data_IF_314264680225
#
_entry.id   IF_314264680225
#
_cell.length_a   1.000
_cell.length_b   1.000
_cell.length_c   1.000
_cell.angle_alpha   90.00
_cell.angle_beta   90.00
_cell.angle_gamma   90.00
#
_symmetry.space_group_name_H-M   'P 1'
#
loop_
_entity.id
_entity.type
_entity.pdbx_description
1 polymer ?
#
# COMPACT_ATOMS: atom_id res chain seq x y z
N UNK A 1 -3.07 -1.80 19.01
CA UNK A 1 -2.91 -1.10 18.07
C UNK A 1 -3.06 -1.33 17.16
N UNK A 2 -4.43 -0.43 16.19
CA UNK A 2 -4.57 -0.62 14.98
C UNK A 2 -3.61 -0.15 13.69
N UNK A 3 -3.52 -1.02 12.77
CA UNK A 3 -2.86 -0.85 12.09
C UNK A 3 -3.25 0.49 10.60
N UNK A 4 -2.98 1.52 10.48
CA UNK A 4 -3.77 2.40 9.64
C UNK A 4 -3.41 1.83 8.20
N UNK A 5 -4.07 1.30 7.36
CA UNK A 5 -4.08 0.75 6.11
C UNK A 5 -4.94 1.53 4.84
N UNK A 6 -4.41 1.66 3.86
CA UNK A 6 -5.10 2.65 2.80
C UNK A 6 -5.06 1.77 1.40
N UNK A 7 -6.07 2.15 0.61
CA UNK A 7 -5.82 1.43 -0.84
C UNK A 7 -5.67 2.23 -1.58
N UNK A 8 -5.29 1.40 -2.86
CA UNK A 8 -4.93 1.99 -4.09
C UNK A 8 -5.98 3.10 -4.44
N UNK A 9 -4.98 3.96 -4.74
CA UNK A 9 -6.12 5.16 -5.24
C UNK A 9 -6.84 6.15 -4.31
N UNK A 10 -6.36 6.16 -2.94
CA UNK A 10 -6.64 6.65 -2.03
C UNK A 10 -5.10 7.57 -1.92
N UNK A 11 -5.23 9.02 -1.32
CA UNK A 11 -4.39 9.73 -1.11
C UNK A 11 -3.61 9.25 0.13
N UNK A 12 -2.38 9.52 0.16
CA UNK A 12 -1.70 9.40 1.38
C UNK A 12 -1.31 10.28 1.92
N UNK A 13 -1.65 10.36 3.61
CA UNK A 13 -2.36 11.42 4.50
C UNK A 13 -0.38 11.85 4.82
N UNK A 14 0.37 11.22 4.64
CA UNK A 14 1.64 11.68 4.56
C UNK A 14 2.88 11.04 3.76
N UNK A 15 3.64 11.45 3.78
CA UNK A 15 4.82 11.27 2.90
C UNK A 15 5.64 10.36 3.74
N UNK A 16 6.10 9.00 2.78
CA UNK A 16 6.84 8.13 3.76
C UNK A 16 6.92 6.87 2.91
N UNK A 17 7.37 5.90 3.42
CA UNK A 17 7.82 4.78 2.71
C UNK A 17 6.48 3.93 3.18
N UNK A 18 5.85 2.94 2.40
CA UNK A 18 4.62 2.23 2.37
C UNK A 18 5.12 0.56 1.85
N UNK A 19 4.43 -0.04 2.16
CA UNK A 19 4.62 -1.39 1.90
C UNK A 19 3.04 -2.16 1.33
N UNK A 20 2.96 -2.89 0.37
CA UNK A 20 1.48 -3.58 0.54
C UNK A 20 1.66 -4.52 1.58
N UNK A 21 0.54 -4.14 2.39
CA UNK A 21 -0.40 -5.34 3.38
C UNK A 21 -0.62 -6.65 2.60
N UNK A 22 -1.84 -6.29 2.02
CA UNK A 22 -2.75 -7.28 1.59
C UNK A 22 -3.27 -6.92 0.13
N UNK A 23 -3.74 -7.88 -0.82
CA UNK A 23 -4.47 -7.24 -1.99
C UNK A 23 -5.91 -7.02 -1.27
N UNK A 24 -6.48 -6.20 -1.85
CA UNK A 24 -7.82 -6.11 -2.01
C UNK A 24 -8.98 -7.46 -1.95
N UNK A 25 -8.37 -8.00 -3.62
CA UNK A 25 -9.18 -8.49 -3.60
C UNK A 25 -9.25 -10.06 -2.82
N UNK A 26 -8.12 -9.88 -1.97
CA UNK A 26 -8.24 -11.08 -1.03
C UNK A 26 -6.92 -12.37 -1.48
N UNK A 27 -6.17 -11.93 -2.20
CA UNK A 27 -5.33 -12.94 -2.34
C UNK A 27 -4.29 -12.29 -1.53
N UNK A 28 -3.92 -12.63 -0.61
CA UNK A 28 -3.02 -12.43 0.50
C UNK A 28 -2.07 -13.24 0.43
N UNK A 29 -1.92 -14.33 -0.42
CA UNK A 29 -0.66 -15.35 -0.28
C UNK A 29 0.68 -15.10 -0.76
N UNK A 30 0.81 -13.71 -1.42
CA UNK A 30 2.09 -13.00 -1.76
C UNK A 30 2.37 -12.34 -1.13
N UNK A 31 3.32 -12.05 -0.25
CA UNK A 31 3.88 -10.75 0.36
C UNK A 31 4.81 -9.98 -0.48
N UNK A 32 4.31 -8.84 -0.86
CA UNK A 32 4.70 -8.03 -1.64
C UNK A 32 5.75 -7.25 -0.91
N UNK A 33 6.90 -7.33 -1.03
CA UNK A 33 8.02 -6.68 0.22
C UNK A 33 8.39 -5.59 -0.66
N UNK A 34 8.20 -4.88 -1.75
CA UNK A 34 8.22 -4.03 -2.41
C UNK A 34 7.95 -2.99 -1.83
N UNK A 35 8.58 -1.87 -1.31
CA UNK A 35 8.54 -0.77 -0.56
C UNK A 35 8.81 0.50 -1.50
N UNK A 36 7.38 1.52 -1.23
CA UNK A 36 7.39 2.74 -2.34
C UNK A 36 6.94 3.68 -1.52
N UNK A 37 7.77 4.63 -2.02
CA UNK A 37 7.66 6.21 -0.95
C UNK A 37 6.60 6.87 -1.94
N UNK A 38 5.87 6.85 -1.07
CA UNK A 38 4.30 8.07 -1.32
C UNK A 38 4.23 9.02 -0.66
N UNK A 39 4.19 10.35 -1.57
CA UNK A 39 4.61 11.00 -0.56
C UNK A 39 3.00 11.99 -0.86
N UNK A 40 2.87 12.98 0.57
CA UNK A 40 1.24 13.33 0.95
C UNK A 40 0.65 13.92 0.23
N UNK A 41 -0.58 13.37 -0.57
CA UNK A 41 -1.49 13.98 -1.27
C UNK A 41 -1.13 12.77 -2.82
N UNK A 42 -0.42 12.11 -3.13
CA UNK A 42 -0.69 11.09 -4.39
C UNK A 42 -1.09 10.32 -3.80
N UNK A 43 -1.80 9.10 -4.68
CA UNK A 43 -2.45 8.21 -4.42
C UNK A 43 -1.64 6.93 -4.67
N UNK A 44 -1.82 5.98 -3.71
CA UNK A 44 -1.36 5.15 -3.84
C UNK A 44 -1.41 4.28 -5.12
N UNK A 45 -0.17 3.70 -5.49
CA UNK A 45 -0.34 2.84 -6.81
C UNK A 45 -0.70 1.27 -6.64
N UNK A 46 -1.02 0.61 -7.63
CA UNK A 46 -1.55 -0.65 -7.48
C UNK A 46 -0.19 -1.34 -7.17
N UNK A 47 -0.22 -2.76 -6.25
CA UNK A 47 0.65 -3.60 -6.53
C UNK A 47 1.76 -3.46 -6.84
N UNK A 48 2.70 -4.09 -6.95
CA UNK A 48 3.86 -3.79 -8.02
C UNK A 48 4.11 -5.01 -8.69
N UNK A 49 3.95 -6.05 -7.94
CA UNK A 49 4.13 -7.44 -7.95
C UNK A 49 2.96 -7.88 -9.20
N UNK A 50 1.99 -7.86 -8.53
CA UNK A 50 0.20 -7.94 -9.50
C UNK A 50 -0.50 -7.66 -10.03
N UNK A 51 0.23 -5.26 -9.63
CA UNK A 51 -0.71 -4.86 -10.54
C UNK A 51 -1.84 -4.82 -10.11
N UNK A 52 -2.52 -5.37 -9.07
CA UNK A 52 -3.99 -5.38 -8.45
C UNK A 52 -3.86 -4.06 -7.25
N UNK A 53 -5.35 -3.71 -7.01
CA UNK A 53 -5.77 -3.25 -5.92
C UNK A 53 -5.44 -3.43 -4.67
N UNK A 54 -4.08 -3.18 -3.56
CA UNK A 54 -3.43 -2.95 -2.86
C UNK A 54 -4.07 -2.63 -1.10
N UNK A 55 -4.09 -3.06 -0.44
CA UNK A 55 -3.45 -1.91 0.85
C UNK A 55 -2.26 -2.00 1.13
N UNK A 56 -2.28 -0.88 1.59
CA UNK A 56 -0.64 -0.01 1.87
C UNK A 56 -0.47 -0.19 3.33
N UNK A 57 0.44 -0.24 4.02
CA UNK A 57 1.02 0.25 5.37
C UNK A 57 2.24 1.37 5.38
N UNK A 58 1.73 2.21 6.28
CA UNK A 58 3.08 2.93 5.76
C UNK A 58 4.05 2.74 7.44
N UNK A 59 5.52 2.08 6.95
CA UNK A 59 6.21 1.62 7.88
C UNK A 59 7.18 2.39 8.21
N UNK A 60 7.90 3.65 7.29
CA UNK A 60 8.75 4.82 7.97
C UNK A 60 8.37 6.31 7.73
#
# INVERSE_FOLDING_TARGET
MAKNTYKTGEKAPESGTYKVDSLVSGGSSQKDNTEVKVEKGEQFPPSPSSNEAAHWVKIS
#
